data_IF_631624374016
#
_entry.id   IF_631624374016
#
_cell.length_a   1.000
_cell.length_b   1.000
_cell.length_c   1.000
_cell.angle_alpha   90.00
_cell.angle_beta   90.00
_cell.angle_gamma   90.00
#
_symmetry.space_group_name_H-M   'P 1'
#
loop_
_entity.id
_entity.type
_entity.pdbx_description
1 polymer ?
#
# COMPACT_ATOMS: atom_id res chain seq x y z
N UNK A 1 -44.70 -6.85 -14.20
CA UNK A 1 -43.41 -7.64 -15.09
C UNK A 1 -42.71 -6.87 -16.05
N UNK A 2 -42.16 -5.86 -15.34
CA UNK A 2 -41.15 -5.07 -16.60
C UNK A 2 -40.17 -5.97 -17.17
N UNK A 3 -40.08 -5.89 -18.20
CA UNK A 3 -39.21 -6.86 -19.58
C UNK A 3 -37.75 -6.64 -19.13
N UNK A 4 -36.92 -7.74 -18.66
CA UNK A 4 -35.91 -8.15 -18.81
C UNK A 4 -34.76 -7.36 -19.25
N UNK A 5 -35.32 -6.88 -21.01
CA UNK A 5 -34.79 -6.68 -21.74
C UNK A 5 -34.28 -4.83 -21.41
N UNK A 6 -35.24 -4.35 -21.02
CA UNK A 6 -34.62 -3.03 -20.39
C UNK A 6 -33.91 -2.68 -19.03
N UNK A 7 -33.38 -4.05 -18.39
CA UNK A 7 -32.38 -3.93 -17.23
C UNK A 7 -30.88 -4.67 -18.24
N UNK A 8 -31.12 -5.34 -18.94
CA UNK A 8 -30.28 -5.67 -19.34
C UNK A 8 -29.14 -4.87 -20.18
N UNK A 9 -30.06 -3.39 -20.95
CA UNK A 9 -29.76 -2.64 -22.02
C UNK A 9 -29.14 -1.41 -21.32
N UNK A 10 -29.84 -1.32 -19.63
CA UNK A 10 -28.93 -0.25 -19.16
C UNK A 10 -27.90 -1.09 -18.02
N UNK A 11 -27.78 -2.35 -18.18
CA UNK A 11 -26.40 -2.85 -17.68
C UNK A 11 -25.18 -2.82 -18.68
N UNK A 12 -26.02 -2.95 -20.10
CA UNK A 12 -24.93 -2.44 -21.38
C UNK A 12 -24.46 -1.09 -20.67
N UNK A 13 -25.40 -0.21 -20.93
CA UNK A 13 -25.01 1.16 -21.08
C UNK A 13 -23.91 1.51 -19.39
N UNK A 14 -24.13 0.84 -18.31
CA UNK A 14 -23.12 1.28 -17.52
C UNK A 14 -22.14 0.48 -17.61
N UNK A 15 -21.85 -0.25 -18.75
CA UNK A 15 -20.39 -1.21 -18.67
C UNK A 15 -19.79 -0.14 -20.38
N UNK A 16 -20.26 1.04 -20.18
CA UNK A 16 -19.53 1.47 -22.05
C UNK A 16 -17.94 2.51 -20.55
N UNK A 17 -17.72 1.52 -20.07
CA UNK A 17 -16.77 2.83 -19.28
C UNK A 17 -15.84 3.07 -20.71
N UNK A 18 -15.63 4.34 -20.50
CA UNK A 18 -14.41 4.99 -21.50
C UNK A 18 -13.24 4.43 -21.00
N UNK A 19 -12.59 3.90 -22.00
CA UNK A 19 -11.12 4.12 -21.87
C UNK A 19 -10.60 4.90 -21.34
N UNK A 20 -9.18 4.02 -19.91
CA UNK A 20 -8.82 5.24 -19.38
C UNK A 20 -7.90 5.81 -20.37
N UNK A 21 -7.79 7.27 -20.42
CA UNK A 21 -6.46 8.00 -21.31
C UNK A 21 -6.21 8.49 -20.78
N UNK A 22 -4.64 8.41 -20.59
CA UNK A 22 -3.58 9.23 -20.27
C UNK A 22 -3.64 10.79 -20.34
N UNK A 23 -3.73 11.67 -19.81
CA UNK A 23 -3.72 13.37 -20.41
C UNK A 23 -2.16 13.69 -20.60
N UNK A 24 -1.58 13.23 -21.52
CA UNK A 24 -0.43 13.50 -21.99
C UNK A 24 0.52 14.84 -21.67
N UNK A 25 -0.52 16.07 -21.54
CA UNK A 25 -0.44 17.30 -21.64
C UNK A 25 -0.18 17.47 -20.24
N UNK A 26 -1.18 16.91 -19.39
CA UNK A 26 -0.86 17.33 -17.84
C UNK A 26 0.48 16.71 -17.11
N UNK A 27 0.76 15.11 -17.77
CA UNK A 27 2.38 14.99 -17.17
C UNK A 27 3.38 15.67 -17.59
N UNK A 28 3.42 15.81 -18.48
CA UNK A 28 4.18 16.72 -19.60
C UNK A 28 4.31 18.16 -18.89
N UNK A 29 3.36 18.70 -18.66
CA UNK A 29 3.28 20.22 -18.07
C UNK A 29 4.15 19.71 -16.61
N UNK A 30 3.54 18.64 -15.44
CA UNK A 30 3.92 17.96 -14.03
C UNK A 30 5.86 18.34 -14.12
N UNK A 31 5.97 17.37 -15.10
CA UNK A 31 7.75 16.88 -15.42
C UNK A 31 8.37 18.13 -15.73
N UNK A 32 7.61 18.93 -16.59
CA UNK A 32 8.44 20.18 -17.03
C UNK A 32 8.71 20.98 -15.97
N UNK A 33 7.59 20.93 -14.66
CA UNK A 33 8.54 22.27 -13.42
C UNK A 33 9.75 21.98 -13.10
N UNK A 34 9.75 23.70 -12.55
CA UNK A 34 11.04 24.30 -12.30
C UNK A 34 11.59 23.54 -10.94
N UNK A 35 10.95 23.14 -9.95
CA UNK A 35 10.79 22.13 -9.18
C UNK A 35 11.51 20.61 -9.80
N UNK A 36 11.24 20.31 -10.25
CA UNK A 36 11.56 18.93 -10.56
C UNK A 36 13.35 19.07 -11.42
N UNK A 37 13.74 20.74 -12.44
CA UNK A 37 14.78 20.42 -12.89
C UNK A 37 15.96 19.68 -12.32
N UNK A 38 15.93 19.82 -11.25
CA UNK A 38 17.40 19.22 -10.52
C UNK A 38 17.37 17.40 -10.65
N UNK A 39 15.87 16.61 -10.42
CA UNK A 39 15.87 15.63 -10.52
C UNK A 39 15.74 14.64 -12.38
N UNK A 40 15.21 15.94 -12.81
CA UNK A 40 15.26 15.85 -14.34
C UNK A 40 16.79 15.47 -14.84
N UNK A 41 17.97 16.67 -14.85
CA UNK A 41 18.89 16.31 -14.60
C UNK A 41 19.39 15.06 -14.23
N UNK A 42 19.50 14.87 -13.05
CA UNK A 42 19.32 13.77 -12.75
C UNK A 42 19.23 12.18 -12.98
N UNK A 43 18.34 12.07 -13.66
CA UNK A 43 17.86 11.24 -14.83
C UNK A 43 17.92 11.19 -15.57
N UNK A 44 18.01 11.82 -16.33
CA UNK A 44 19.11 12.03 -17.69
C UNK A 44 20.05 11.52 -17.87
N UNK A 45 21.36 11.73 -16.48
CA UNK A 45 22.54 11.42 -16.33
C UNK A 45 22.93 10.01 -15.95
N UNK A 46 21.47 9.54 -15.36
CA UNK A 46 22.03 8.38 -14.10
C UNK A 46 21.35 6.94 -15.79
N UNK A 47 20.26 7.30 -15.70
CA UNK A 47 20.10 6.13 -16.96
C UNK A 47 20.03 6.27 -18.57
N UNK A 48 20.78 5.40 -19.44
CA UNK A 48 20.97 5.34 -20.84
C UNK A 48 19.82 5.70 -21.38
N UNK A 49 19.86 5.84 -23.01
CA UNK A 49 18.59 6.22 -24.02
C UNK A 49 17.54 5.04 -23.45
N UNK A 50 17.94 4.13 -23.59
CA UNK A 50 17.80 2.64 -23.64
C UNK A 50 16.63 2.39 -22.04
N UNK A 51 17.23 2.61 -21.31
CA UNK A 51 16.93 2.29 -19.89
C UNK A 51 15.94 3.44 -19.58
N UNK A 52 15.83 5.03 -20.47
CA UNK A 52 14.80 6.05 -20.16
C UNK A 52 13.37 5.19 -20.86
N UNK A 53 13.83 4.91 -22.04
CA UNK A 53 12.81 5.06 -22.96
C UNK A 53 11.57 4.04 -22.05
N UNK A 54 12.65 2.95 -21.60
CA UNK A 54 12.16 1.27 -20.99
C UNK A 54 11.47 1.75 -19.30
N UNK A 55 11.67 2.71 -18.42
CA UNK A 55 11.34 3.64 -17.74
C UNK A 55 9.87 3.73 -17.75
N UNK A 56 9.91 4.52 -19.21
CA UNK A 56 8.99 5.69 -19.72
C UNK A 56 7.72 4.45 -20.23
N UNK A 57 7.95 3.30 -20.58
CA UNK A 57 6.99 2.80 -21.35
C UNK A 57 6.42 1.93 -20.19
N UNK A 58 7.15 1.58 -18.89
CA UNK A 58 6.41 0.80 -17.97
C UNK A 58 5.96 1.60 -17.27
N UNK A 59 6.02 3.00 -16.88
CA UNK A 59 5.16 3.96 -16.27
C UNK A 59 3.69 3.67 -16.96
N UNK A 60 3.61 4.34 -18.73
CA UNK A 60 2.46 4.67 -19.04
C UNK A 60 1.90 3.18 -19.07
N UNK A 61 2.47 2.27 -19.37
CA UNK A 61 1.44 0.61 -18.54
C UNK A 61 1.29 0.71 -17.28
N UNK A 62 1.94 1.18 -16.09
CA UNK A 62 1.32 1.43 -14.90
C UNK A 62 0.16 2.16 -14.55
N UNK A 63 0.02 3.29 -15.70
CA UNK A 63 -0.97 4.26 -15.24
C UNK A 63 -2.63 3.67 -15.80
N UNK A 64 -2.54 2.60 -17.44
CA UNK A 64 -2.79 2.37 -17.85
C UNK A 64 -3.82 1.29 -17.07
N UNK A 65 -2.70 0.28 -16.56
CA UNK A 65 -3.48 -1.09 -15.10
C UNK A 65 -4.07 -0.17 -14.45
N UNK A 66 -3.95 0.68 -13.59
CA UNK A 66 -4.35 0.84 -11.90
C UNK A 66 -5.36 2.14 -12.99
N UNK A 67 -5.95 2.77 -14.25
CA UNK A 67 -6.51 3.78 -14.43
C UNK A 67 -6.34 5.10 -13.46
N UNK A 68 -5.49 5.32 -13.72
CA UNK A 68 -4.97 7.06 -12.38
C UNK A 68 -3.81 7.47 -13.29
N UNK A 69 -3.88 8.61 -13.35
CA UNK A 69 -2.57 9.74 -13.06
C UNK A 69 -1.60 9.51 -12.39
N UNK A 70 -0.15 8.79 -12.72
CA UNK A 70 0.97 9.21 -11.71
C UNK A 70 2.04 9.81 -12.44
N UNK A 71 2.35 11.15 -11.49
CA UNK A 71 3.24 11.76 -11.74
C UNK A 71 4.88 11.00 -12.29
N UNK A 72 5.39 11.39 -13.23
CA UNK A 72 6.89 10.66 -13.54
C UNK A 72 7.42 10.42 -12.08
N UNK A 73 7.65 11.39 -11.44
CA UNK A 73 8.79 11.16 -10.72
C UNK A 73 8.03 10.59 -8.74
N UNK A 74 6.88 10.23 -9.11
CA UNK A 74 6.38 9.43 -8.18
C UNK A 74 6.58 7.99 -8.70
N UNK A 75 6.06 7.77 -9.85
CA UNK A 75 6.21 6.56 -10.50
C UNK A 75 7.93 6.37 -10.40
N UNK A 76 8.83 6.69 -10.52
CA UNK A 76 10.17 6.56 -10.60
C UNK A 76 10.63 5.94 -9.43
N UNK A 77 10.10 6.62 -8.28
CA UNK A 77 10.26 5.64 -6.43
C UNK A 77 9.68 4.68 -6.91
N UNK A 78 8.61 4.14 -7.39
CA UNK A 78 8.29 2.58 -6.97
C UNK A 78 9.09 2.42 -7.92
N UNK A 79 9.41 2.65 -9.18
CA UNK A 79 10.19 1.78 -10.43
C UNK A 79 11.73 1.19 -9.95
N UNK A 80 12.60 2.37 -9.09
CA UNK A 80 13.67 2.10 -8.75
C UNK A 80 13.70 0.84 -7.27
N UNK A 81 12.34 0.75 -6.41
CA UNK A 81 12.26 0.28 -5.40
C UNK A 81 11.64 -1.43 -6.25
N UNK A 82 11.50 -1.38 -7.25
CA UNK A 82 10.73 -2.47 -7.99
C UNK A 82 12.27 -3.32 -7.97
N UNK A 83 12.97 -2.56 -9.12
CA UNK A 83 14.32 -2.98 -9.66
C UNK A 83 15.18 -3.77 -8.69
N UNK A 84 15.30 -2.95 -7.54
CA UNK A 84 16.14 -3.37 -6.09
C UNK A 84 15.52 -4.55 -5.45
N UNK A 85 14.15 -4.42 -5.64
CA UNK A 85 13.42 -6.59 -5.07
C UNK A 85 13.90 -6.98 -5.95
N UNK A 86 13.01 -6.73 -7.58
CA UNK A 86 14.17 -7.87 -8.60
C UNK A 86 16.19 -8.56 -8.69
N UNK A 87 16.62 -7.16 -8.18
CA UNK A 87 17.65 -7.70 -7.85
C UNK A 87 18.20 -8.58 -6.77
N UNK A 88 17.16 -8.29 -5.54
CA UNK A 88 17.49 -8.95 -4.55
C UNK A 88 16.95 -10.55 -5.28
N UNK A 89 15.53 -11.02 -5.52
CA UNK A 89 15.45 -12.25 -6.14
C UNK A 89 16.55 -12.89 -6.89
N UNK A 90 16.75 -12.06 -7.85
CA UNK A 90 17.70 -12.77 -8.91
C UNK A 90 18.88 -13.35 -7.89
N UNK A 91 19.58 -12.33 -7.06
CA UNK A 91 20.25 -12.79 -6.41
C UNK A 91 20.59 -13.77 -4.98
N UNK A 92 19.42 -13.69 -4.80
CA UNK A 92 18.83 -14.85 -4.32
C UNK A 92 18.75 -16.40 -4.75
N UNK A 93 18.16 -16.29 -6.29
CA UNK A 93 18.29 -17.80 -7.29
C UNK A 93 19.64 -18.37 -7.60
N UNK A 94 20.26 -17.03 -7.94
CA UNK A 94 22.40 -17.41 -8.27
C UNK A 94 22.43 -17.69 -7.01
N UNK A 95 22.74 -17.20 -5.66
CA UNK A 95 22.76 -17.84 -4.53
C UNK A 95 22.32 -19.44 -3.90
N UNK A 96 21.47 -19.72 -4.29
CA UNK A 96 20.63 -21.05 -4.17
C UNK A 96 21.29 -21.57 -5.13
N UNK A 97 21.31 -21.64 -6.31
CA UNK A 97 22.15 -22.31 -7.43
C UNK A 97 23.66 -22.49 -6.66
N UNK A 98 24.21 -21.82 -6.42
CA UNK A 98 26.12 -21.75 -6.66
C UNK A 98 25.91 -22.43 -5.00
N UNK A 99 25.19 -22.07 -3.95
CA UNK A 99 25.03 -23.46 -2.70
C UNK A 99 25.15 -24.84 -3.29
N UNK A 100 24.28 -25.26 -3.96
CA UNK A 100 24.48 -26.36 -4.75
C UNK A 100 25.38 -27.21 -5.45
N UNK A 101 26.44 -25.90 -5.82
CA UNK A 101 27.35 -26.56 -6.48
C UNK A 101 29.03 -26.23 -5.12
N UNK A 102 28.62 -25.54 -4.05
CA UNK A 102 29.68 -24.95 -3.24
C UNK A 102 29.54 -25.21 -1.89
N UNK A 103 28.90 -26.64 -1.33
CA UNK A 103 28.87 -26.83 -0.31
C UNK A 103 30.44 -27.33 0.00
N UNK A 104 31.28 -27.54 -0.42
CA UNK A 104 32.59 -27.93 -0.22
C UNK A 104 33.57 -26.90 -0.42
N UNK A 105 33.82 -25.72 0.50
CA UNK A 105 35.08 -25.11 1.25
C UNK A 105 34.45 -23.88 0.93
N UNK A 106 35.26 -23.17 2.90
CA UNK A 106 35.15 -22.27 2.79
C UNK A 106 34.16 -21.20 3.42
N UNK A 107 33.80 -21.08 4.58
CA UNK A 107 33.27 -20.05 6.24
C UNK A 107 34.28 -18.77 5.30
N UNK A 108 33.42 -17.93 5.03
CA UNK A 108 33.88 -16.55 5.32
C UNK A 108 33.24 -15.77 4.02
N UNK A 109 31.98 -15.27 4.58
CA UNK A 109 31.55 -14.48 3.76
C UNK A 109 31.33 -13.15 4.51
N UNK A 110 32.09 -12.22 4.54
CA UNK A 110 32.22 -11.09 5.31
C UNK A 110 30.62 -10.28 5.06
N UNK A 111 29.61 -9.85 5.58
CA UNK A 111 28.34 -9.55 6.29
C UNK A 111 28.66 -7.96 6.04
N UNK A 112 28.96 -7.65 4.13
CA UNK A 112 28.53 -6.00 3.79
C UNK A 112 27.42 -5.32 3.87
N UNK A 113 26.83 -5.24 5.15
CA UNK A 113 25.67 -4.31 5.24
C UNK A 113 25.19 -4.15 4.26
N UNK A 114 24.03 -5.18 4.53
CA UNK A 114 22.50 -4.99 4.09
C UNK A 114 21.80 -3.99 4.35
N UNK A 115 22.20 -3.08 3.97
CA UNK A 115 20.61 -1.89 4.70
C UNK A 115 20.15 -1.60 4.09
N UNK A 116 18.63 -2.79 4.26
CA UNK A 116 17.88 -2.77 3.53
C UNK A 116 17.17 -1.56 4.78
N UNK A 117 16.49 -0.17 3.99
CA UNK A 117 15.90 0.72 4.94
C UNK A 117 14.48 0.39 4.93
N UNK A 118 14.49 -0.85 6.12
CA UNK A 118 13.44 -1.21 6.63
C UNK A 118 12.49 -0.11 7.62
N UNK A 119 11.92 0.71 7.80
CA UNK A 119 11.29 1.69 8.38
C UNK A 119 11.53 0.67 10.05
N UNK A 120 12.29 1.52 10.76
CA UNK A 120 12.33 1.25 12.31
C UNK A 120 10.86 1.25 12.52
N UNK A 121 10.86 -0.07 13.51
CA UNK A 121 9.73 -0.23 14.24
C UNK A 121 9.33 0.74 15.32
N UNK A 122 8.23 1.52 14.68
CA UNK A 122 7.61 2.64 15.33
C UNK A 122 6.54 1.95 16.31
N UNK A 123 5.99 2.41 17.25
CA UNK A 123 5.38 1.59 17.76
C UNK A 123 4.74 3.54 18.05
N UNK A 124 2.68 3.73 18.07
CA UNK A 124 2.49 4.70 18.06
C UNK A 124 1.81 4.46 19.46
N UNK A 125 1.44 5.60 20.54
CA UNK A 125 1.21 5.80 21.54
C UNK A 125 -0.59 5.94 21.20
N UNK A 126 -1.34 5.12 21.85
CA UNK A 126 -2.74 5.62 21.73
C UNK A 126 -3.19 6.00 22.86
N UNK A 127 -4.61 6.56 22.91
CA UNK A 127 -5.24 7.58 24.00
C UNK A 127 -6.21 6.38 23.77
N UNK A 128 -7.48 5.64 25.25
CA UNK A 128 -8.06 4.70 25.43
C UNK A 128 -9.22 6.21 25.65
N UNK A 129 -10.54 5.65 25.32
CA UNK A 129 -11.96 6.65 25.37
C UNK A 129 -12.13 6.76 27.49
N UNK A 130 -11.53 5.53 27.92
CA UNK A 130 -10.92 5.88 29.36
C UNK A 130 -9.74 6.46 29.96
N UNK A 131 -8.83 7.34 28.86
CA UNK A 131 -7.86 8.08 29.17
C UNK A 131 -6.79 7.09 29.81
N UNK A 132 -6.61 5.91 29.21
CA UNK A 132 -5.21 5.26 29.32
C UNK A 132 -4.76 5.79 28.22
N UNK A 133 -3.67 5.25 28.27
CA UNK A 133 -2.19 5.38 27.66
C UNK A 133 -1.89 3.48 26.98
N UNK A 134 -1.74 3.32 25.96
CA UNK A 134 -1.57 1.94 25.74
C UNK A 134 -0.28 2.45 24.41
N UNK A 135 0.85 1.66 24.04
CA UNK A 135 1.50 1.58 23.20
C UNK A 135 1.55 0.26 22.15
N UNK A 136 1.15 0.86 21.01
CA UNK A 136 0.97 -0.72 19.99
C UNK A 136 1.63 -0.64 18.78
N UNK A 137 2.22 -0.97 17.81
CA UNK A 137 2.59 -0.59 16.55
C UNK A 137 1.42 -0.56 15.70
N UNK A 138 0.05 -1.31 15.78
CA UNK A 138 -1.13 -1.42 15.48
C UNK A 138 -2.29 -1.37 15.90
N UNK A 139 -3.49 0.03 15.46
CA UNK A 139 -4.34 0.33 15.86
C UNK A 139 -5.16 -1.04 17.42
N UNK A 140 -5.19 -0.66 18.36
CA UNK A 140 -5.85 -1.11 19.40
C UNK A 140 -7.48 -1.80 18.82
N UNK A 141 -7.61 -2.97 19.39
CA UNK A 141 -9.43 -3.22 19.11
C UNK A 141 -10.01 -2.27 20.37
N UNK A 142 -9.54 -1.59 21.65
CA UNK A 142 -10.49 -0.58 22.53
C UNK A 142 -10.44 0.60 21.82
N UNK A 143 -11.76 1.52 22.22
CA UNK A 143 -12.23 2.66 21.71
C UNK A 143 -11.02 3.63 22.38
N UNK A 144 -10.59 4.24 21.34
CA UNK A 144 -9.66 5.21 21.40
C UNK A 144 -10.62 6.68 21.10
N UNK A 145 -9.33 7.34 21.60
CA UNK A 145 -9.23 9.07 21.03
C UNK A 145 -8.75 9.61 20.16
N UNK A 146 -9.29 10.44 19.20
CA UNK A 146 -8.61 11.15 18.38
C UNK A 146 -8.78 12.64 18.39
N UNK A 147 -7.48 12.99 18.26
CA UNK A 147 -7.76 14.68 18.60
C UNK A 147 -7.51 15.22 17.42
N UNK A 148 -8.77 15.84 17.05
CA UNK A 148 -8.08 17.17 15.57
C UNK A 148 -8.81 18.11 15.85
N UNK A 149 -7.49 18.82 15.61
CA UNK A 149 -7.35 20.47 15.81
C UNK A 149 -7.98 20.50 17.36
N UNK A 150 -9.61 21.31 17.44
CA UNK A 150 -10.63 21.55 18.72
C UNK A 150 -11.05 20.32 18.92
N UNK A 151 -11.30 19.07 18.66
CA UNK A 151 -12.11 18.26 18.83
C UNK A 151 -11.53 16.94 19.26
N UNK A 152 -12.35 16.33 20.27
CA UNK A 152 -12.15 14.66 20.48
C UNK A 152 -13.21 14.04 20.02
N UNK A 153 -12.85 13.33 19.24
CA UNK A 153 -13.51 12.37 18.35
C UNK A 153 -13.36 10.61 18.90
N UNK A 154 -14.01 9.93 19.57
CA UNK A 154 -14.30 8.84 19.64
C UNK A 154 -13.94 7.87 18.46
N UNK A 155 -12.97 6.63 18.65
CA UNK A 155 -13.12 5.87 17.57
C UNK A 155 -13.32 4.49 17.92
N UNK A 156 -14.39 3.36 17.85
CA UNK A 156 -14.01 1.93 18.00
C UNK A 156 -13.82 1.68 17.15
N UNK A 157 -12.96 0.61 16.79
CA UNK A 157 -12.44 -0.60 15.67
C UNK A 157 -13.94 -1.90 15.35
N UNK A 158 -14.70 -1.90 16.23
CA UNK A 158 -15.66 -2.58 16.28
C UNK A 158 -17.35 -2.00 17.10
N UNK A 159 -18.02 -1.62 16.25
CA UNK A 159 -19.18 -1.05 16.79
C UNK A 159 -20.27 -2.36 16.97
N UNK A 160 -21.20 -2.35 17.95
CA UNK A 160 -22.06 -3.33 18.50
C UNK A 160 -23.61 -2.46 17.54
N UNK A 161 -24.55 -3.57 17.38
CA UNK A 161 -25.81 -3.09 16.58
C UNK A 161 -26.00 -2.10 18.52
N UNK A 162 -27.38 -1.07 17.92
CA UNK A 162 -27.88 -0.34 18.66
C UNK A 162 -29.54 -0.93 18.78
N UNK A 163 -29.97 -1.92 19.21
CA UNK A 163 -31.50 -2.02 19.46
C UNK A 163 -32.80 -0.67 19.44
N UNK A 164 -32.20 0.73 19.99
CA UNK A 164 -32.92 1.63 20.84
C UNK A 164 -33.18 2.60 19.27
N UNK A 165 -34.67 2.46 18.60
CA UNK A 165 -35.22 3.56 18.18
C UNK A 165 -36.47 2.80 17.50
N UNK A 166 -37.56 3.38 17.69
CA UNK A 166 -38.66 3.54 17.08
C UNK A 166 -38.80 3.32 15.50
N UNK A 167 -37.61 3.59 14.87
CA UNK A 167 -37.62 3.36 13.27
C UNK A 167 -37.13 2.64 12.70
N UNK A 168 -37.47 1.25 12.68
CA UNK A 168 -37.40 0.34 12.30
C UNK A 168 -36.39 -0.40 10.87
N UNK A 169 -36.61 0.86 9.70
CA UNK A 169 -35.99 0.88 8.50
C UNK A 169 -34.93 1.28 8.86
N UNK A 170 -34.30 2.85 8.80
CA UNK A 170 -33.11 3.60 9.16
C UNK A 170 -32.11 2.18 10.54
N UNK A 171 -32.70 2.18 11.19
CA UNK A 171 -31.99 0.77 12.17
C UNK A 171 -31.28 -0.07 11.26
N UNK A 172 -32.28 -1.26 10.84
CA UNK A 172 -31.74 -2.11 9.72
C UNK A 172 -30.37 -1.62 8.85
N UNK A 173 -30.80 -0.86 8.05
CA UNK A 173 -29.61 -0.18 7.34
C UNK A 173 -28.41 -0.11 7.78
N UNK A 174 -28.38 1.17 8.86
CA UNK A 174 -27.28 0.95 9.44
C UNK A 174 -26.66 -0.28 10.51
N UNK A 175 -27.35 -0.84 10.90
CA UNK A 175 -26.88 -2.52 11.17
C UNK A 175 -26.01 -3.05 10.71
N UNK A 176 -26.41 -3.12 9.21
CA UNK A 176 -25.84 -3.97 7.74
C UNK A 176 -24.35 -3.25 7.68
N UNK A 177 -24.05 -1.59 7.45
CA UNK A 177 -23.46 -1.02 7.42
C UNK A 177 -22.27 -1.29 8.72
N UNK A 178 -22.74 -1.65 9.79
CA UNK A 178 -21.94 -1.75 10.74
C UNK A 178 -21.12 -3.27 10.73
N UNK A 179 -21.96 -3.94 10.51
CA UNK A 179 -21.53 -5.80 10.53
C UNK A 179 -20.51 -5.88 9.05
N UNK A 180 -20.97 -4.90 8.26
CA UNK A 180 -19.66 -4.59 7.04
C UNK A 180 -18.25 -4.40 7.58
N UNK A 181 -18.38 -3.07 8.18
CA UNK A 181 -17.66 -2.50 8.68
C UNK A 181 -16.85 -3.23 9.38
N UNK A 182 -17.06 -4.21 10.64
CA UNK A 182 -16.74 -4.93 11.43
C UNK A 182 -16.10 -5.84 11.06
N UNK A 183 -16.93 -6.57 9.82
CA UNK A 183 -16.00 -7.55 8.90
C UNK A 183 -14.60 -7.36 8.34
N UNK A 184 -14.79 -6.19 7.71
CA UNK A 184 -13.44 -5.28 6.80
C UNK A 184 -12.89 -5.08 8.04
N UNK A 185 -13.20 -4.55 9.08
CA UNK A 185 -11.83 -4.30 10.23
C UNK A 185 -11.20 -5.48 10.92
N UNK A 186 -12.19 -6.81 10.64
CA UNK A 186 -11.12 -8.25 11.31
C UNK A 186 -10.25 -8.53 10.40
N UNK A 187 -9.93 -8.26 8.98
CA UNK A 187 -9.25 -8.23 7.82
C UNK A 187 -7.98 -7.22 8.25
N UNK A 188 -8.20 -6.42 8.56
CA UNK A 188 -6.90 -4.89 8.35
C UNK A 188 -6.13 -5.69 10.04
N UNK A 189 -6.99 -6.21 11.34
CA UNK A 189 -6.56 -6.68 12.10
C UNK A 189 -5.73 -7.91 12.09
N UNK A 190 -6.09 -8.89 11.08
CA UNK A 190 -5.54 -10.02 11.28
C UNK A 190 -3.99 -9.59 9.69
N UNK A 191 -4.34 -8.81 9.03
CA UNK A 191 -3.01 -8.02 8.24
C UNK A 191 -2.31 -7.55 9.07
N UNK A 192 -2.06 -6.68 9.77
CA UNK A 192 -1.50 -5.73 11.09
C UNK A 192 -0.86 -7.18 11.59
N UNK A 193 -1.24 -8.08 12.60
CA UNK A 193 -1.05 -9.09 13.16
C UNK A 193 0.22 -10.02 12.56
N UNK A 194 -0.33 -10.23 10.85
CA UNK A 194 0.85 -10.82 10.32
C UNK A 194 1.92 -10.02 9.97
N UNK A 195 1.94 -8.83 9.57
CA UNK A 195 3.04 -7.81 9.55
C UNK A 195 4.01 -7.51 10.34
N UNK A 196 3.35 -7.57 11.82
CA UNK A 196 4.13 -7.92 13.13
C UNK A 196 4.87 -9.25 13.27
N UNK A 197 4.27 -10.40 12.51
CA UNK A 197 4.95 -11.79 12.49
C UNK A 197 6.17 -11.31 11.87
N UNK A 198 6.01 -11.17 10.72
CA UNK A 198 6.98 -11.11 9.43
C UNK A 198 8.19 -10.26 9.86
N UNK A 199 7.88 -8.85 10.50
CA UNK A 199 8.51 -7.79 11.16
C UNK A 199 9.73 -8.46 12.41
N UNK A 200 9.23 -9.10 13.24
CA UNK A 200 9.32 -9.85 14.31
C UNK A 200 10.75 -11.13 14.10
N UNK A 201 10.11 -11.98 12.58
CA UNK A 201 10.66 -12.75 12.18
C UNK A 201 12.21 -12.05 11.86
N UNK A 202 12.28 -11.22 11.30
CA UNK A 202 13.22 -10.27 10.12
C UNK A 202 14.45 -9.90 11.30
N UNK A 203 13.51 -9.47 12.54
CA UNK A 203 14.29 -8.74 13.43
C UNK A 203 15.41 -10.04 14.13
N UNK A 204 14.48 -11.38 14.08
CA UNK A 204 15.27 -12.03 14.71
C UNK A 204 16.57 -13.36 13.81
N UNK A 205 16.73 -12.70 12.69
CA UNK A 205 17.51 -13.20 11.75
C UNK A 205 18.20 -12.28 11.20
N UNK A 206 18.33 -11.45 11.94
CA UNK A 206 19.12 -10.17 12.49
C UNK A 206 20.23 -10.39 13.40
N UNK A 207 19.82 -10.77 14.67
CA UNK A 207 20.30 -10.74 16.10
C UNK A 207 21.51 -12.62 15.68
N UNK A 208 21.44 -13.73 14.73
CA UNK A 208 22.00 -14.48 14.94
C UNK A 208 23.08 -13.99 13.81
#
# INVERSE_FOLDING_TARGET
QFPQKYYETKLQMIKIDKPFEINKDLIRKDFLQEKYLRKRNRFFRKYSETKQNNIRTTWYEYMIRIKTHVMFFDYLKIYINQQENKKYFEEEKILGEKKHSFEQTNKNYDEKEFKIFMNQKTTTTWITSDNKIIESIHQPSEKIQINIQNNRIQAAPFKLQTETNNDQIATNETNKIIEQNNYTNRHLQTLGSQLSRIENTIQKIKQN
#
